data_IF_267688269693
#
_entry.id   IF_267688269693
#
_cell.length_a   1.000
_cell.length_b   1.000
_cell.length_c   1.000
_cell.angle_alpha   90.00
_cell.angle_beta   90.00
_cell.angle_gamma   90.00
#
_symmetry.space_group_name_H-M   'P 1'
#
loop_
_entity.id
_entity.type
_entity.pdbx_description
1 polymer ?
#
# COMPACT_ATOMS: atom_id res chain seq x y z
N UNK A 1 3.84 -28.46 -4.69
CA UNK A 1 4.63 -27.55 -3.80
C UNK A 1 3.55 -26.98 -3.04
N UNK A 2 3.43 -26.94 -1.78
CA UNK A 2 2.35 -26.54 -0.94
C UNK A 2 3.28 -25.11 -0.71
N UNK A 3 2.42 -23.95 -0.70
CA UNK A 3 2.44 -22.23 -0.55
C UNK A 3 2.76 -22.40 0.66
N UNK A 4 3.72 -21.77 1.44
CA UNK A 4 4.17 -21.69 2.74
C UNK A 4 3.24 -20.42 2.98
N UNK A 5 2.01 -20.73 3.46
CA UNK A 5 0.21 -19.59 3.51
C UNK A 5 1.27 -18.71 4.94
N UNK A 6 2.25 -18.89 5.40
CA UNK A 6 2.53 -17.99 6.08
C UNK A 6 3.53 -16.33 6.10
N UNK A 7 3.86 -16.40 4.74
CA UNK A 7 5.17 -15.74 4.20
C UNK A 7 4.48 -14.21 4.21
N UNK A 8 3.35 -13.91 3.58
CA UNK A 8 2.69 -12.69 3.29
C UNK A 8 1.28 -12.54 3.25
N UNK A 9 1.57 -10.96 3.64
CA UNK A 9 -0.35 -10.42 4.53
C UNK A 9 0.21 -9.36 3.63
N UNK A 10 -0.89 -9.02 2.91
CA UNK A 10 -1.33 -7.90 2.01
C UNK A 10 -3.00 -6.81 2.91
N UNK A 11 -2.49 -5.81 2.95
CA UNK A 11 -3.43 -4.91 3.83
C UNK A 11 -4.08 -4.29 2.89
N UNK A 12 -5.81 -3.89 2.91
CA UNK A 12 -6.20 -3.31 2.10
C UNK A 12 -7.07 -2.27 2.95
N UNK A 13 -6.76 -0.91 3.08
CA UNK A 13 -7.74 -0.03 3.26
C UNK A 13 -8.56 0.54 2.55
N UNK A 14 -9.76 0.08 3.04
CA UNK A 14 -11.44 0.43 2.44
C UNK A 14 -11.89 1.71 2.84
N UNK A 15 -12.24 3.02 1.98
CA UNK A 15 -12.87 3.98 2.99
C UNK A 15 -13.89 3.88 1.78
N UNK A 16 -14.93 3.92 1.87
CA UNK A 16 -16.23 4.07 1.08
C UNK A 16 -15.80 3.52 -0.15
N UNK A 17 -16.07 2.38 -0.39
CA UNK A 17 -15.76 1.44 -1.40
C UNK A 17 -16.48 0.33 -1.69
N UNK A 18 -18.15 0.71 -1.43
CA UNK A 18 -19.33 -0.53 -1.16
C UNK A 18 -19.34 -0.85 -2.62
N UNK A 19 -19.04 -0.08 -4.02
CA UNK A 19 -19.08 -0.87 -5.39
C UNK A 19 -17.95 -1.69 -6.08
N UNK A 20 -17.01 -1.53 -5.43
CA UNK A 20 -15.09 -2.21 -5.91
C UNK A 20 -15.55 -3.46 -4.80
N UNK A 21 -15.87 -3.49 -3.13
CA UNK A 21 -15.78 -4.40 -2.87
C UNK A 21 -16.26 -6.15 -2.91
N UNK A 22 -17.03 -6.26 -3.45
CA UNK A 22 -17.53 -7.34 -4.18
C UNK A 22 -16.15 -7.96 -5.35
N UNK A 23 -15.90 -7.29 -6.02
CA UNK A 23 -14.59 -7.57 -7.58
C UNK A 23 -13.46 -7.68 -6.44
N UNK A 24 -13.45 -6.68 -5.90
CA UNK A 24 -12.00 -7.03 -4.35
C UNK A 24 -11.83 -8.32 -3.75
N UNK A 25 -13.05 -8.73 -3.10
CA UNK A 25 -13.17 -9.87 -2.71
C UNK A 25 -12.65 -11.13 -3.21
N UNK A 26 -13.72 -11.02 -4.52
CA UNK A 26 -13.33 -11.89 -5.17
C UNK A 26 -12.04 -12.62 -5.80
N UNK A 27 -11.57 -10.83 -5.70
CA UNK A 27 -9.62 -10.94 -6.31
C UNK A 27 -8.80 -11.74 -5.34
N UNK A 28 -9.16 -10.92 -3.67
CA UNK A 28 -8.34 -11.65 -3.13
C UNK A 28 -8.40 -13.20 -2.64
N UNK A 29 -9.60 -13.40 -2.34
CA UNK A 29 -10.31 -15.24 -2.56
C UNK A 29 -8.78 -16.30 -3.70
N UNK A 30 -9.07 -15.23 -5.17
CA UNK A 30 -8.70 -16.12 -5.83
C UNK A 30 -7.14 -16.03 -5.83
N UNK A 31 -7.11 -15.04 -5.74
CA UNK A 31 -5.29 -14.30 -5.44
C UNK A 31 -4.43 -15.38 -3.90
N UNK A 32 -5.12 -15.97 -3.11
CA UNK A 32 -4.97 -16.37 -1.71
C UNK A 32 -5.15 -18.07 -2.02
N UNK A 33 -5.63 -18.67 -2.79
CA UNK A 33 -5.99 -19.82 -3.41
C UNK A 33 -4.90 -20.12 -4.52
N UNK A 34 -3.99 -19.19 -5.03
CA UNK A 34 -3.11 -19.07 -5.61
C UNK A 34 -1.67 -19.15 -5.11
N UNK A 35 -1.70 -18.44 -3.99
CA UNK A 35 -0.26 -18.08 -3.62
C UNK A 35 -0.35 -18.36 -2.28
N UNK A 36 -1.32 -18.89 -1.41
CA UNK A 36 -1.41 -18.79 -0.07
C UNK A 36 -1.11 -17.58 0.59
N UNK A 37 -1.55 -16.00 0.40
CA UNK A 37 -1.30 -15.19 1.20
C UNK A 37 -2.80 -15.14 1.69
N UNK A 38 -2.19 -13.94 2.59
CA UNK A 38 -2.79 -13.63 3.70
C UNK A 38 -3.55 -12.52 3.28
N UNK A 39 -4.83 -12.05 3.10
CA UNK A 39 -5.08 -10.36 3.33
C UNK A 39 -6.30 -9.66 5.05
N UNK A 40 -5.77 -8.69 5.06
CA UNK A 40 -6.61 -7.59 6.21
C UNK A 40 -7.46 -6.60 5.80
N UNK A 41 -8.26 -6.71 5.19
CA UNK A 41 -9.37 -5.56 4.77
C UNK A 41 -9.91 -4.61 6.06
N UNK A 42 -9.12 -3.61 5.73
CA UNK A 42 -9.69 -2.20 6.56
C UNK A 42 -10.95 -1.25 6.30
N UNK A 43 -11.91 -1.64 7.17
CA UNK A 43 -13.08 -0.18 6.95
C UNK A 43 -12.31 0.61 8.23
N UNK A 44 -12.04 1.56 6.77
CA UNK A 44 -11.23 2.39 7.45
C UNK A 44 -12.46 4.15 7.66
N UNK A 45 -13.38 3.77 8.80
CA UNK A 45 -14.58 4.63 8.95
C UNK A 45 -15.43 4.99 8.00
N UNK A 46 -15.90 4.10 6.78
CA UNK A 46 -16.88 4.21 5.59
C UNK A 46 -18.25 5.04 6.47
N UNK A 47 -18.30 5.25 5.65
CA UNK A 47 -20.31 5.98 5.63
C UNK A 47 -20.79 5.77 4.74
N UNK A 48 -21.02 4.36 4.25
CA UNK A 48 -21.86 3.97 2.84
C UNK A 48 -21.96 2.62 3.77
N UNK A 49 -22.26 1.70 2.41
CA UNK A 49 -22.32 0.33 2.76
C UNK A 49 -21.29 -0.85 3.10
N UNK A 50 -20.30 -0.15 3.03
CA UNK A 50 -18.58 -0.90 2.68
C UNK A 50 -18.75 -1.72 3.82
N UNK A 51 -18.95 -1.21 5.26
CA UNK A 51 -19.24 -1.69 6.20
C UNK A 51 -19.71 -2.87 6.82
N UNK A 52 -21.02 -3.12 5.81
CA UNK A 52 -21.86 -3.95 6.23
C UNK A 52 -21.13 -5.47 5.31
N UNK A 53 -20.89 -4.70 4.68
CA UNK A 53 -20.33 -5.59 3.15
C UNK A 53 -18.74 -6.35 3.99
N UNK A 54 -18.16 -5.74 4.08
CA UNK A 54 -16.73 -6.16 5.03
C UNK A 54 -17.28 -7.25 6.44
N UNK A 55 -18.25 -6.74 6.95
CA UNK A 55 -18.63 -7.79 8.48
C UNK A 55 -19.65 -9.00 7.91
N UNK A 56 -19.44 -9.10 6.77
CA UNK A 56 -20.42 -10.53 5.86
C UNK A 56 -19.04 -11.66 5.47
N UNK A 57 -17.85 -11.05 5.37
CA UNK A 57 -17.19 -11.88 5.12
C UNK A 57 -16.55 -12.59 6.43
N UNK A 58 -16.90 -13.77 5.21
CA UNK A 58 -16.09 -15.09 6.27
C UNK A 58 -15.11 -16.25 5.31
N UNK A 59 -14.01 -15.75 5.87
CA UNK A 59 -12.93 -16.38 4.60
C UNK A 59 -11.81 -16.75 5.77
N UNK A 60 -10.86 -18.15 5.46
CA UNK A 60 -10.05 -18.32 6.69
C UNK A 60 -8.56 -17.71 6.51
N UNK A 61 -8.38 -16.93 5.55
CA UNK A 61 -7.01 -16.26 4.83
C UNK A 61 -7.47 -14.65 4.54
N UNK A 62 -8.86 -14.24 4.76
CA UNK A 62 -9.36 -12.93 4.67
C UNK A 62 -9.91 -12.47 6.01
N UNK A 63 -9.44 -11.50 6.51
CA UNK A 63 -9.46 -10.74 8.13
C UNK A 63 -10.46 -9.64 7.87
N UNK A 64 -10.85 -8.94 8.68
CA UNK A 64 -11.38 -7.59 8.17
C UNK A 64 -11.02 -6.80 9.94
N UNK A 65 -11.00 -5.81 9.69
CA UNK A 65 -10.51 -4.67 10.83
C UNK A 65 -11.59 -3.58 10.64
N UNK A 66 -12.16 -3.39 11.84
CA UNK A 66 -13.01 -2.17 11.84
C UNK A 66 -12.59 -1.03 12.88
N UNK A 67 -12.19 0.01 11.69
CA UNK A 67 -11.98 1.72 12.29
C UNK A 67 -12.98 2.07 11.97
N UNK A 68 -13.60 2.81 13.86
CA UNK A 68 -14.84 3.63 13.65
C UNK A 68 -14.57 4.81 13.21
N UNK A 69 -13.75 6.02 13.39
CA UNK A 69 -13.49 7.30 12.56
C UNK A 69 -12.24 7.40 11.60
N UNK A 70 -12.64 7.89 10.36
CA UNK A 70 -11.22 7.91 9.66
C UNK A 70 -10.40 8.58 9.92
N UNK A 71 -9.11 8.52 10.53
CA UNK A 71 -7.83 8.97 11.24
C UNK A 71 -6.95 9.01 9.79
N UNK A 72 -7.04 8.54 8.37
CA UNK A 72 -6.41 9.08 7.89
C UNK A 72 -5.83 7.48 6.80
N UNK A 73 -5.41 7.79 5.44
CA UNK A 73 -4.84 6.42 4.98
C UNK A 73 -3.67 5.65 5.79
N UNK A 74 -2.81 6.45 6.06
CA UNK A 74 -1.56 5.56 6.69
C UNK A 74 -1.80 5.46 8.39
N UNK A 75 -3.42 5.44 9.14
CA UNK A 75 -3.73 4.83 10.30
C UNK A 75 -4.40 3.66 9.53
N UNK A 76 -4.97 3.94 8.47
CA UNK A 76 -6.03 2.40 8.05
C UNK A 76 -4.51 0.98 8.17
N UNK A 77 -3.71 1.96 7.16
CA UNK A 77 -2.87 0.67 6.89
C UNK A 77 -2.41 0.13 8.29
N UNK A 78 -1.48 0.89 9.40
CA UNK A 78 -0.87 0.94 9.88
C UNK A 78 -1.78 0.08 11.07
N UNK A 79 -3.41 0.28 11.03
CA UNK A 79 -3.98 -0.83 12.44
C UNK A 79 -3.65 -2.31 11.36
N UNK A 80 -4.12 -2.13 9.87
CA UNK A 80 -3.61 -3.66 9.51
C UNK A 80 -2.72 -4.25 9.58
N UNK A 81 -1.55 -3.56 9.52
CA UNK A 81 -0.06 -3.59 9.84
C UNK A 81 0.04 -4.48 11.34
N UNK A 82 -0.39 -4.11 12.12
CA UNK A 82 -0.81 -4.51 13.49
C UNK A 82 -1.29 -6.07 13.88
N UNK A 83 -2.25 -5.89 12.94
CA UNK A 83 -3.17 -7.05 12.90
C UNK A 83 -2.62 -8.24 12.34
N UNK A 84 -1.35 -7.97 11.62
CA UNK A 84 -1.06 -8.92 10.19
C UNK A 84 0.25 -9.60 11.21
N UNK A 85 0.24 -11.50 11.48
CA UNK A 85 1.65 -11.94 11.60
C UNK A 85 2.40 -12.71 11.28
N UNK A 86 2.47 -12.44 9.77
CA UNK A 86 3.45 -13.05 8.82
C UNK A 86 4.53 -12.67 8.76
N UNK A 87 5.66 -13.17 7.78
CA UNK A 87 7.29 -12.71 7.72
C UNK A 87 7.40 -11.18 6.87
N UNK A 88 6.59 -11.23 6.28
CA UNK A 88 6.26 -10.36 4.91
C UNK A 88 4.88 -9.68 4.95
N UNK A 89 4.80 -8.25 5.65
CA UNK A 89 3.04 -7.39 5.39
C UNK A 89 3.34 -6.27 3.89
N UNK A 90 2.57 -6.34 3.42
CA UNK A 90 2.44 -5.37 1.77
C UNK A 90 1.25 -4.70 2.20
N UNK A 91 1.21 -3.64 1.49
CA UNK A 91 -0.41 -3.14 1.05
C UNK A 91 -0.43 -2.65 -0.08
N UNK A 92 -1.63 -2.85 -0.30
CA UNK A 92 -2.36 -2.35 -1.91
C UNK A 92 -3.50 -1.30 -1.88
N UNK A 93 -3.88 -0.43 -2.83
CA UNK A 93 -5.28 -0.02 -3.03
C UNK A 93 -6.52 -0.28 -3.05
N UNK A 94 -8.24 -0.27 -2.40
CA UNK A 94 -8.71 -1.21 -3.01
C UNK A 94 -9.13 -0.98 -4.37
N UNK A 95 -9.26 0.01 -4.78
CA UNK A 95 -9.21 0.16 -6.43
C UNK A 95 -8.55 -0.51 -7.16
N UNK A 96 -7.37 -0.88 -6.59
CA UNK A 96 -6.31 -1.58 -6.96
C UNK A 96 -6.63 -3.44 -7.41
N UNK A 97 -7.85 -3.45 -7.15
CA UNK A 97 -8.27 -5.30 -6.94
C UNK A 97 -7.36 -6.16 -8.38
N UNK A 98 -7.80 -5.65 -9.44
CA UNK A 98 -7.27 -6.00 -10.53
C UNK A 98 -5.64 -6.06 -10.59
N UNK A 99 -4.81 -5.64 -10.17
CA UNK A 99 -4.35 -5.66 -9.92
C UNK A 99 -3.34 -7.22 -9.31
N UNK A 100 -3.94 -7.74 -8.47
CA UNK A 100 -3.86 -9.07 -7.47
C UNK A 100 -3.90 -10.03 -9.09
N UNK A 101 -4.90 -9.92 -10.24
CA UNK A 101 -4.32 -10.88 -10.99
C UNK A 101 -3.27 -11.17 -11.87
N UNK A 102 -2.78 -9.93 -11.99
CA UNK A 102 -1.58 -9.82 -12.64
C UNK A 102 -0.08 -9.91 -11.76
N UNK A 103 -0.42 -9.45 -10.41
CA UNK A 103 0.85 -9.87 -9.20
C UNK A 103 1.05 -10.97 -9.21
N UNK A 104 2.15 -11.50 -9.71
CA UNK A 104 3.32 -12.43 -10.38
C UNK A 104 3.83 -12.48 -8.95
N UNK A 105 3.90 -12.62 -7.45
CA UNK A 105 4.76 -12.88 -6.59
C UNK A 105 5.23 -14.00 -6.45
N UNK A 106 6.70 -13.86 -7.10
CA UNK A 106 7.46 -15.14 -6.59
C UNK A 106 8.06 -15.14 -5.26
N UNK A 107 7.66 -15.85 -4.77
CA UNK A 107 7.34 -15.94 -2.81
C UNK A 107 8.88 -16.52 -2.80
N UNK A 108 9.18 -17.01 -3.18
CA UNK A 108 10.68 -17.49 -3.30
C UNK A 108 11.67 -16.27 -3.51
N UNK A 109 11.29 -15.40 -4.05
CA UNK A 109 12.39 -14.31 -4.88
C UNK A 109 11.91 -13.44 -3.39
N UNK A 110 10.47 -13.25 -2.68
CA UNK A 110 10.38 -12.66 -1.40
C UNK A 110 10.81 -12.84 -0.39
N UNK A 111 11.58 -13.93 -0.08
CA UNK A 111 12.20 -14.72 0.89
C UNK A 111 13.77 -14.15 1.27
N UNK A 112 14.08 -13.83 0.50
CA UNK A 112 15.57 -13.09 0.53
C UNK A 112 15.81 -11.87 1.77
N UNK A 113 16.78 -12.42 2.37
CA UNK A 113 16.77 -11.69 3.75
C UNK A 113 17.09 -10.51 3.09
N UNK A 114 17.05 -9.01 4.48
CA UNK A 114 17.52 -7.77 3.94
C UNK A 114 16.96 -7.34 2.55
N UNK A 115 15.61 -7.57 2.26
CA UNK A 115 14.57 -6.63 0.71
C UNK A 115 13.42 -6.12 1.50
N UNK A 116 12.95 -4.99 0.55
CA UNK A 116 11.68 -5.03 0.35
C UNK A 116 11.36 -4.72 -1.27
N UNK A 117 10.35 -4.70 -1.19
CA UNK A 117 9.79 -5.09 -2.59
C UNK A 117 8.71 -3.74 -2.67
N UNK A 118 8.90 -3.20 -3.70
CA UNK A 118 7.71 -1.73 -4.37
C UNK A 118 7.09 -1.88 -6.06
N UNK A 119 6.02 -1.66 -5.98
CA UNK A 119 5.32 -1.46 -7.07
C UNK A 119 6.75 -0.72 -8.45
N UNK A 120 6.21 -1.11 -9.57
CA UNK A 120 6.97 -0.11 -10.92
C UNK A 120 5.80 -0.17 -11.64
N UNK A 121 4.95 1.02 -11.44
CA UNK A 121 3.81 1.48 -12.40
C UNK A 121 4.42 1.69 -14.16
N UNK A 122 3.90 0.20 -15.09
CA UNK A 122 3.56 0.68 -16.61
C UNK A 122 2.61 0.89 -17.08
N UNK A 123 2.58 1.43 -18.15
CA UNK A 123 1.27 2.37 -18.57
C UNK A 123 0.87 3.47 -18.51
N UNK A 124 1.43 4.29 -17.63
CA UNK A 124 1.41 5.73 -17.17
C UNK A 124 1.34 6.42 -18.55
N UNK A 125 0.86 7.82 -18.18
CA UNK A 125 1.19 8.70 -19.50
C UNK A 125 2.41 9.62 -19.03
N UNK A 126 2.81 10.44 -19.81
CA UNK A 126 3.69 11.13 -20.07
C UNK A 126 3.90 12.19 -18.34
N UNK A 127 2.62 12.97 -18.31
CA UNK A 127 2.21 13.65 -17.49
C UNK A 127 2.32 13.06 -16.31
N UNK A 128 2.12 12.15 -15.54
CA UNK A 128 1.99 11.31 -14.66
C UNK A 128 3.04 10.68 -14.43
N UNK A 129 4.01 10.47 -14.95
CA UNK A 129 5.37 9.66 -14.79
C UNK A 129 6.36 11.29 -14.47
N UNK A 130 6.26 12.23 -15.00
CA UNK A 130 6.69 13.38 -14.74
C UNK A 130 6.42 14.13 -13.35
N UNK A 131 5.46 14.02 -13.21
CA UNK A 131 4.75 14.86 -11.35
C UNK A 131 5.30 13.94 -10.95
N UNK A 132 5.10 12.67 -10.60
CA UNK A 132 5.57 11.24 -9.71
C UNK A 132 7.13 11.29 -9.59
N UNK A 133 7.98 11.47 -10.88
CA UNK A 133 9.72 11.54 -10.92
C UNK A 133 10.24 12.55 -10.39
N UNK A 134 9.61 13.94 -10.09
CA UNK A 134 9.53 15.53 -9.85
C UNK A 134 9.70 15.63 -8.41
N UNK A 135 8.28 15.50 -7.85
CA UNK A 135 8.29 14.92 -6.35
C UNK A 135 9.78 13.51 -6.15
N UNK A 136 9.80 12.74 -6.85
CA UNK A 136 10.90 11.64 -6.17
C UNK A 136 11.98 12.32 -6.50
N UNK A 137 12.70 13.22 -6.82
CA UNK A 137 13.54 14.33 -6.90
C UNK A 137 13.64 14.58 -5.87
N UNK A 138 12.62 15.69 -4.99
CA UNK A 138 12.59 16.72 -4.21
C UNK A 138 12.83 15.94 -2.71
N UNK A 139 11.79 14.97 -2.53
CA UNK A 139 11.92 14.06 -1.47
C UNK A 139 13.35 13.30 -1.41
N UNK A 140 13.96 13.01 -2.49
CA UNK A 140 15.32 12.06 -2.24
C UNK A 140 16.45 13.47 -1.42
N UNK A 141 15.96 14.47 -2.50
CA UNK A 141 16.62 15.55 -2.05
C UNK A 141 16.78 15.85 -0.73
N UNK A 142 15.75 16.02 0.13
CA UNK A 142 15.31 16.57 1.48
C UNK A 142 15.89 15.45 2.40
N UNK A 143 15.65 13.98 2.40
CA UNK A 143 15.84 13.08 3.10
C UNK A 143 17.43 12.37 2.67
N UNK A 144 17.91 13.03 1.73
CA UNK A 144 19.51 12.85 1.21
C UNK A 144 19.93 10.76 1.19
N UNK A 145 18.59 10.92 0.81
CA UNK A 145 18.56 8.84 -0.30
C UNK A 145 17.85 8.46 -0.88
N UNK A 146 17.92 7.89 -1.90
CA UNK A 146 17.32 8.19 -3.47
C UNK A 146 15.59 7.04 -3.48
N UNK A 147 15.20 7.96 -3.61
CA UNK A 147 13.39 7.75 -3.53
C UNK A 147 12.86 7.50 -4.99
N UNK A 148 12.19 6.51 -5.40
CA UNK A 148 11.51 6.66 -6.80
C UNK A 148 10.38 6.08 -6.65
N UNK A 149 9.34 5.87 -7.41
CA UNK A 149 8.14 5.75 -7.06
C UNK A 149 7.72 5.52 -6.08
N UNK A 150 7.48 6.78 -4.78
CA UNK A 150 7.08 6.84 -3.57
C UNK A 150 5.89 5.94 -3.40
N UNK A 151 4.76 6.31 -3.89
CA UNK A 151 3.43 6.03 -3.88
C UNK A 151 3.10 4.76 -4.72
N UNK A 152 4.31 4.13 -4.93
CA UNK A 152 3.79 3.47 -6.19
C UNK A 152 3.55 1.33 -5.60
N UNK A 153 2.32 1.01 -5.57
CA UNK A 153 2.40 -0.33 -4.53
C UNK A 153 2.01 -1.62 -5.92
N UNK A 154 2.14 -2.84 -5.38
CA UNK A 154 2.21 -3.01 -3.97
C UNK A 154 3.23 -2.51 -2.95
N UNK A 155 3.84 -2.41 -1.65
CA UNK A 155 4.49 -1.95 -1.10
C UNK A 155 4.93 -2.98 0.06
N UNK A 156 5.64 -3.92 -0.15
CA UNK A 156 6.14 -4.80 0.56
C UNK A 156 7.00 -4.63 1.99
N UNK A 157 6.86 -4.73 2.83
CA UNK A 157 8.12 -4.92 3.77
C UNK A 157 8.15 -6.25 4.56
N UNK A 158 9.86 -6.50 5.37
CA UNK A 158 9.79 -7.28 6.34
C UNK A 158 9.06 -6.92 7.68
N UNK A 159 8.38 -7.88 8.05
CA UNK A 159 7.70 -7.32 9.76
C UNK A 159 8.90 -7.37 10.67
N UNK A 160 10.07 -7.24 10.90
CA UNK A 160 10.86 -6.82 11.68
C UNK A 160 11.32 -5.05 11.53
N UNK A 161 11.47 -4.95 10.58
CA UNK A 161 11.38 -3.37 10.35
C UNK A 161 9.79 -2.52 10.69
N UNK A 162 9.14 -3.26 9.87
CA UNK A 162 7.58 -2.35 10.98
C UNK A 162 7.58 -2.30 12.47
N UNK A 163 8.03 -3.46 12.59
CA UNK A 163 7.96 -3.51 14.40
C UNK A 163 8.65 -2.43 15.26
N UNK A 164 9.64 -2.10 14.31
CA UNK A 164 10.29 -1.13 14.85
C UNK A 164 9.80 0.53 15.03
N UNK A 165 9.14 0.21 13.77
CA UNK A 165 8.32 2.26 13.87
C UNK A 165 7.03 1.69 15.03
N UNK A 166 7.36 3.05 15.83
CA UNK A 166 5.99 3.51 16.58
C UNK A 166 5.01 4.12 16.37
N UNK A 167 5.58 5.61 15.87
CA UNK A 167 4.28 6.19 15.58
C UNK A 167 4.66 7.09 14.12
N UNK A 168 4.04 5.84 13.00
CA UNK A 168 4.24 6.40 11.88
C UNK A 168 3.22 7.37 11.16
N UNK A 169 3.47 8.11 10.59
CA UNK A 169 2.81 9.51 9.72
C UNK A 169 1.37 8.84 9.18
N UNK A 170 0.02 9.58 9.33
CA UNK A 170 -1.79 8.99 9.68
C UNK A 170 -2.19 9.16 8.37
N UNK A 171 -1.30 9.98 7.41
CA UNK A 171 -1.79 10.12 6.03
C UNK A 171 -1.21 9.66 4.72
N UNK A 172 -1.07 9.99 3.78
CA UNK A 172 -0.47 9.42 2.71
C UNK A 172 1.25 9.63 3.04
N UNK A 173 1.69 10.19 3.80
CA UNK A 173 3.00 10.17 3.75
C UNK A 173 3.70 8.86 4.36
N UNK A 174 2.87 8.10 4.87
CA UNK A 174 2.83 6.48 5.49
C UNK A 174 3.93 5.86 4.37
N UNK A 175 3.37 5.98 3.31
CA UNK A 175 4.41 5.52 1.86
C UNK A 175 5.70 5.88 1.61
N UNK A 176 5.69 7.12 1.81
CA UNK A 176 7.46 7.72 1.56
C UNK A 176 8.22 7.33 3.01
N UNK A 177 7.26 7.00 4.22
CA UNK A 177 7.93 7.47 5.97
C UNK A 177 8.73 5.55 5.65
N UNK A 178 7.89 4.90 5.47
CA UNK A 178 8.11 3.13 5.74
C UNK A 178 9.48 2.93 4.54
N UNK A 179 9.08 3.97 3.01
CA UNK A 179 10.24 3.53 2.64
C UNK A 179 11.47 4.04 2.51
N UNK A 180 11.26 5.73 3.48
CA UNK A 180 12.54 6.04 3.68
C UNK A 180 12.91 5.54 4.93
N UNK A 181 12.63 4.59 5.99
CA UNK A 181 13.10 3.73 7.18
C UNK A 181 13.45 2.56 6.23
N UNK A 182 13.11 1.73 5.37
CA UNK A 182 13.16 0.39 4.74
C UNK A 182 15.08 0.48 4.02
N UNK A 183 15.16 1.94 2.88
CA UNK A 183 16.59 1.84 2.83
C UNK A 183 17.52 3.18 3.95
N UNK A 184 16.83 3.68 4.76
CA UNK A 184 17.77 4.00 5.52
C UNK A 184 18.37 2.68 6.83
N UNK A 185 17.61 1.83 6.93
CA UNK A 185 18.11 0.48 7.52
C UNK A 185 18.97 -0.32 6.26
N UNK A 186 19.03 0.24 5.30
CA UNK A 186 20.04 -0.58 4.53
C UNK A 186 19.74 -2.04 3.64
N UNK A 187 18.16 -1.76 3.73
CA UNK A 187 17.58 -3.10 2.68
C UNK A 187 17.65 -2.51 1.30
N UNK A 188 17.67 -3.84 0.38
CA UNK A 188 17.66 -3.74 -0.67
C UNK A 188 16.34 -3.59 -1.36
N UNK A 189 16.37 -2.71 -2.25
CA UNK A 189 14.69 -2.32 -2.97
C UNK A 189 14.80 -3.40 -3.86
N UNK A 190 13.26 -4.14 -4.21
CA UNK A 190 13.36 -4.62 -5.62
C UNK A 190 12.05 -4.15 -5.88
N UNK A 191 12.15 -4.36 -7.81
CA UNK A 191 11.08 -3.25 -8.05
C UNK A 191 9.84 -4.74 -9.05
N UNK A 192 8.91 -4.73 -8.34
CA UNK A 192 7.98 -5.78 -8.67
C UNK A 192 7.11 -4.93 -10.14
N UNK A 193 7.05 -5.00 -11.27
CA UNK A 193 6.26 -4.44 -12.55
C UNK A 193 4.88 -4.81 -12.53
N UNK A 194 4.29 -3.46 -13.01
CA UNK A 194 2.46 -3.97 -12.41
C UNK A 194 1.84 -2.69 -13.10
N UNK A 195 0.95 -3.48 -13.62
CA UNK A 195 0.18 -2.73 -15.22
C UNK A 195 -0.89 -2.31 -14.38
N UNK A 196 -1.06 -0.86 -14.82
CA UNK A 196 -1.94 0.15 -14.38
C UNK A 196 -3.38 -0.61 -15.06
N UNK A 197 -4.21 -0.98 -14.22
CA UNK A 197 -5.62 -1.18 -14.92
C UNK A 197 -5.78 0.21 -15.12
N UNK A 198 -6.92 0.38 -16.22
CA UNK A 198 -7.68 1.48 -16.78
C UNK A 198 -8.86 1.34 -15.75
N UNK A 199 -8.68 2.68 -14.52
CA UNK A 199 -10.14 2.98 -13.96
C UNK A 199 -11.86 2.47 -14.59
N UNK A 200 -12.36 2.07 -14.33
CA UNK A 200 -13.72 1.57 -14.80
C UNK A 200 -14.83 2.27 -14.25
N UNK A 201 -14.46 2.15 -12.41
CA UNK A 201 -15.51 2.81 -11.99
C UNK A 201 -15.14 3.73 -10.80
N UNK A 202 -15.75 4.92 -10.28
CA UNK A 202 -15.67 5.49 -9.25
C UNK A 202 -14.96 6.50 -9.85
N UNK A 203 -14.87 8.16 -8.67
CA UNK A 203 -14.19 8.83 -9.32
C UNK A 203 -12.73 9.02 -8.16
N UNK A 204 -11.75 9.16 -8.58
CA UNK A 204 -10.64 9.14 -7.50
C UNK A 204 -10.65 10.36 -6.49
N UNK A 205 -10.82 10.11 -5.13
CA UNK A 205 -11.04 11.24 -4.33
C UNK A 205 -9.70 12.10 -4.27
N UNK A 206 -8.48 11.88 -4.76
CA UNK A 206 -7.14 12.69 -4.99
C UNK A 206 -7.60 13.23 -6.02
N UNK A 207 -8.17 13.10 -7.26
CA UNK A 207 -8.17 13.52 -8.62
C UNK A 207 -8.59 14.47 -9.07
N UNK A 208 -9.21 15.59 -8.13
CA UNK A 208 -9.84 16.33 -8.72
C UNK A 208 -9.56 17.45 -9.16
N UNK A 209 -8.41 17.60 -9.89
CA UNK A 209 -7.54 18.23 -11.02
C UNK A 209 -6.16 19.26 -10.49
N UNK A 210 -5.70 19.64 -10.84
CA UNK A 210 -4.06 20.40 -10.80
C UNK A 210 -4.24 21.17 -9.36
N UNK A 211 -4.75 21.00 -8.85
CA UNK A 211 -5.62 21.86 -7.23
C UNK A 211 -4.77 21.41 -6.41
N UNK A 212 -5.36 20.00 -6.59
CA UNK A 212 -5.57 19.15 -5.81
C UNK A 212 -4.33 18.27 -5.38
N UNK A 213 -3.57 17.90 -7.03
CA UNK A 213 -2.41 17.29 -7.13
C UNK A 213 -1.00 18.65 -6.45
N UNK A 214 -1.19 19.73 -6.78
CA UNK A 214 -0.20 20.55 -6.28
C UNK A 214 -0.21 20.79 -4.60
N UNK A 215 -1.57 20.78 -3.98
CA UNK A 215 -1.76 20.89 -2.67
C UNK A 215 -1.24 19.42 -1.95
N UNK A 216 -1.29 18.33 -1.97
CA UNK A 216 -0.66 16.37 -2.01
C UNK A 216 0.91 16.81 -2.24
N UNK A 217 1.36 17.14 -3.42
CA UNK A 217 2.43 17.57 -3.56
C UNK A 217 3.38 18.50 -2.61
N UNK A 218 2.46 19.33 -1.66
CA UNK A 218 3.43 20.26 -0.85
C UNK A 218 3.30 19.65 0.11
N UNK A 219 1.87 18.69 0.38
CA UNK A 219 1.84 18.23 1.62
C UNK A 219 2.96 16.88 1.95
N UNK A 220 3.51 16.34 0.86
CA UNK A 220 4.39 15.53 0.72
C UNK A 220 6.05 16.25 0.82
N UNK A 221 5.71 16.93 0.51
CA UNK A 221 7.50 17.64 0.54
C UNK A 221 7.16 18.28 2.05
N UNK A 222 6.32 18.83 2.83
CA UNK A 222 6.49 19.11 4.45
C UNK A 222 6.51 18.11 5.17
N UNK A 223 6.27 16.82 4.69
CA UNK A 223 6.55 15.65 5.82
C UNK A 223 7.88 15.32 5.23
N UNK A 224 8.15 15.29 4.37
CA UNK A 224 9.79 15.16 4.08
C UNK A 224 10.72 15.72 5.18
N UNK A 225 10.61 17.18 4.91
CA UNK A 225 11.18 17.69 5.81
C UNK A 225 11.20 17.55 7.49
N UNK A 226 9.99 17.26 7.76
CA UNK A 226 9.32 16.96 9.04
C UNK A 226 9.93 15.60 9.63
N UNK A 227 10.33 14.22 8.78
CA UNK A 227 10.93 13.29 8.87
C UNK A 227 12.39 13.11 8.84
N UNK A 228 13.15 14.25 7.94
CA UNK A 228 14.35 14.93 7.81
C UNK A 228 14.81 15.75 9.78
N UNK A 229 14.25 15.92 10.09
CA UNK A 229 14.12 16.72 11.45
C UNK A 229 14.53 16.46 12.28
N UNK A 230 13.12 15.14 12.68
CA UNK A 230 13.41 13.78 13.39
C UNK A 230 14.13 12.75 13.06
N UNK A 231 15.25 12.36 12.48
CA UNK A 231 16.01 11.71 12.22
C UNK A 231 17.58 11.78 12.89
#
# INVERSE_FOLDING_TARGET
MSVNSEILTLVIPCFNEEENLPELFESCSKYTALTGSRFVLINNGSSDNSRNFLDSISHPEISVVNIEINDGYGNGVWQGVKSANTELIGWIHADQAKLLGNLNLNIDFLSAQNAFFKGFRVGRTKQEKIISFSMSIMCSFILGTRLREINAQPSIYPRNLLLQIKEPPKDFSFDMYVYFRAVSNGLKENRIRVQMPNRTKGSSSWNTGTKAIIKMSLKTISSAIQMKRGS
#
